data_IF_064534201335
#
_entry.id   IF_064534201335
#
_cell.length_a   1.000
_cell.length_b   1.000
_cell.length_c   1.000
_cell.angle_alpha   90.00
_cell.angle_beta   90.00
_cell.angle_gamma   90.00
#
_symmetry.space_group_name_H-M   'P 1'
#
loop_
_entity.id
_entity.type
_entity.pdbx_description
1 polymer ?
#
# COMPACT_ATOMS: atom_id res chain seq x y z
N UNK A 1 -8.00 -9.82 0.09
CA UNK A 1 -6.36 -9.88 1.04
C UNK A 1 -6.28 -8.40 1.08
N UNK A 2 -6.90 -7.13 1.80
CA UNK A 2 -6.76 -6.01 1.69
C UNK A 2 -6.07 -6.03 3.26
N UNK A 3 -6.74 -6.99 4.29
CA UNK A 3 -6.92 -7.09 5.09
C UNK A 3 -5.11 -7.11 5.98
N UNK A 4 -4.28 -7.60 5.30
CA UNK A 4 -3.01 -8.56 5.73
C UNK A 4 -2.16 -6.83 5.81
N UNK A 5 -2.62 -6.43 4.62
CA UNK A 5 -1.83 -4.56 4.78
C UNK A 5 -2.41 -3.90 5.42
N UNK A 6 -3.28 -3.70 5.95
CA UNK A 6 -4.01 -3.19 7.03
C UNK A 6 -3.80 -3.51 8.59
N UNK A 7 -3.66 -4.76 8.55
CA UNK A 7 -2.93 -5.32 10.24
C UNK A 7 -1.58 -5.24 10.32
N UNK A 8 -0.67 -5.11 9.27
CA UNK A 8 0.58 -4.92 9.30
C UNK A 8 0.80 -3.42 9.48
N UNK A 9 -0.08 -2.22 8.76
CA UNK A 9 0.24 -0.91 9.07
C UNK A 9 0.00 -0.63 10.29
N UNK A 10 -1.35 -1.20 10.80
CA UNK A 10 -1.76 -0.65 11.68
C UNK A 10 -0.43 -1.54 13.37
N UNK A 11 -0.45 -2.31 12.79
CA UNK A 11 0.87 -3.11 14.32
C UNK A 11 1.97 -1.90 14.09
N UNK A 12 2.06 -1.46 13.19
CA UNK A 12 3.48 -0.20 13.66
C UNK A 12 2.99 0.89 14.03
N UNK A 13 1.86 1.21 13.91
CA UNK A 13 1.53 2.52 14.69
C UNK A 13 1.23 3.13 13.41
N UNK A 14 0.59 3.03 12.24
CA UNK A 14 0.87 3.61 11.01
C UNK A 14 -0.65 3.45 11.05
N UNK A 15 -1.25 5.17 10.55
CA UNK A 15 -2.42 5.25 10.25
C UNK A 15 -2.91 5.63 8.35
N UNK A 16 -2.79 4.68 7.84
CA UNK A 16 -2.80 3.96 6.42
C UNK A 16 -4.17 5.09 5.88
N UNK A 17 -4.04 5.92 4.56
CA UNK A 17 -5.44 6.29 4.02
C UNK A 17 -6.19 5.18 3.43
N UNK A 18 -7.23 4.65 3.48
CA UNK A 18 -7.17 3.40 2.50
C UNK A 18 -9.06 3.70 1.64
N UNK A 19 -8.46 3.65 0.58
CA UNK A 19 -9.48 3.73 -0.48
C UNK A 19 -10.18 2.27 -1.34
N UNK A 20 -11.31 2.16 -1.07
CA UNK A 20 -11.90 0.96 -0.98
C UNK A 20 -12.54 1.43 -2.78
N UNK A 21 -11.98 0.49 -3.95
CA UNK A 21 -12.30 0.72 -5.13
C UNK A 21 -13.65 0.17 -5.41
N UNK A 22 -14.07 -0.50 -4.80
CA UNK A 22 -15.71 -0.88 -5.40
C UNK A 22 -16.83 0.52 -4.53
N UNK A 23 -16.31 0.94 -4.02
CA UNK A 23 -16.78 2.34 -3.48
C UNK A 23 -17.05 3.44 -4.46
N UNK A 24 -15.99 3.76 -4.83
CA UNK A 24 -15.57 4.93 -5.37
C UNK A 24 -16.04 4.99 -7.14
N UNK A 25 -17.00 6.06 -7.19
CA UNK A 25 -17.53 5.88 -8.61
C UNK A 25 -17.10 5.61 -9.82
N UNK A 26 -15.62 6.48 -9.88
CA UNK A 26 -14.35 5.78 -11.14
C UNK A 26 -13.83 4.49 -10.49
N UNK A 27 -14.11 3.70 -9.96
CA UNK A 27 -13.41 2.29 -9.29
C UNK A 27 -12.79 1.41 -10.25
N UNK A 28 -13.39 1.57 -11.24
CA UNK A 28 -12.95 0.38 -12.26
C UNK A 28 -12.15 0.84 -13.22
N UNK A 29 -11.73 2.76 -13.48
CA UNK A 29 -10.82 3.09 -14.15
C UNK A 29 -9.29 3.16 -13.29
N UNK A 30 -9.77 3.78 -12.23
CA UNK A 30 -8.62 3.16 -11.46
C UNK A 30 -7.84 1.89 -11.19
N UNK A 31 -8.74 0.80 -11.11
CA UNK A 31 -7.79 -0.32 -11.40
C UNK A 31 -7.59 -0.88 -12.38
N UNK A 32 -8.21 -0.27 -14.09
CA UNK A 32 -7.40 -0.45 -15.17
C UNK A 32 -5.75 0.63 -15.01
N UNK A 33 -6.36 1.61 -14.50
CA UNK A 33 -5.08 2.49 -14.49
C UNK A 33 -3.81 1.45 -13.66
N UNK A 34 -4.31 1.54 -12.45
CA UNK A 34 -3.12 0.29 -11.73
C UNK A 34 -2.59 -0.96 -12.52
N UNK A 35 -3.36 -1.18 -12.96
CA UNK A 35 -3.05 -2.91 -14.13
C UNK A 35 -1.70 -2.19 -14.87
N UNK A 36 -2.42 -1.01 -15.80
CA UNK A 36 -1.60 -0.45 -16.63
C UNK A 36 -0.03 -0.08 -15.92
N UNK A 37 -0.19 0.60 -14.78
CA UNK A 37 1.49 0.66 -14.02
C UNK A 37 1.56 -0.74 -13.34
N UNK A 38 1.59 -2.04 -14.00
CA UNK A 38 2.05 -3.06 -13.40
C UNK A 38 1.52 -3.62 -12.10
N UNK A 39 0.47 -3.28 -11.63
CA UNK A 39 -0.19 -3.88 -10.17
C UNK A 39 -1.18 -5.31 -10.96
N UNK A 40 -0.30 -6.06 -10.73
CA UNK A 40 -1.43 -7.35 -10.73
C UNK A 40 -1.28 -8.47 -9.54
N UNK A 41 -2.36 -8.66 -9.00
CA UNK A 41 -3.61 -8.06 -8.94
C UNK A 41 -3.64 -6.71 -8.86
N UNK A 42 -4.80 -5.65 -9.47
CA UNK A 42 -4.83 -4.36 -9.54
C UNK A 42 -4.87 -4.00 -7.62
N UNK A 43 -5.17 -4.74 -6.73
CA UNK A 43 -5.50 -4.50 -5.29
C UNK A 43 -5.16 -5.89 -4.05
N UNK A 44 -4.19 -5.33 -3.41
CA UNK A 44 -4.08 -4.00 -3.13
C UNK A 44 -3.17 -3.38 -3.44
N UNK A 45 -2.90 -1.59 -3.72
CA UNK A 45 -2.24 -1.45 -4.15
C UNK A 45 -1.65 -0.16 -3.15
N UNK A 46 -0.37 -0.05 -2.90
CA UNK A 46 0.16 0.80 -1.45
C UNK A 46 1.26 1.60 -2.43
N UNK A 47 1.04 3.21 -1.58
CA UNK A 47 1.58 4.13 -2.00
C UNK A 47 2.03 4.22 -0.57
N UNK A 48 3.66 4.47 -0.59
CA UNK A 48 4.46 5.23 0.75
C UNK A 48 5.10 6.57 0.33
N UNK A 49 4.43 7.79 0.89
CA UNK A 49 5.13 9.13 0.47
C UNK A 49 4.98 10.03 -1.09
N UNK A 50 4.40 9.04 -1.85
CA UNK A 50 3.66 9.20 -3.29
C UNK A 50 4.09 8.32 -3.99
N UNK A 51 5.02 7.24 -3.99
CA UNK A 51 5.52 6.51 -4.70
C UNK A 51 4.75 4.78 -4.39
N UNK A 52 4.52 4.55 -5.84
CA UNK A 52 4.00 3.14 -6.03
C UNK A 52 4.85 2.10 -5.39
N UNK A 53 4.96 1.21 -4.37
CA UNK A 53 5.61 0.38 -3.82
C UNK A 53 5.03 -1.15 -4.68
N UNK A 54 4.10 -1.23 -4.81
CA UNK A 54 3.27 -2.43 -5.50
C UNK A 54 2.20 -2.95 -4.19
N UNK A 55 2.28 -4.28 -4.05
CA UNK A 55 0.98 -5.17 -4.15
C UNK A 55 1.60 -5.48 -2.46
N UNK A 56 0.72 -6.70 -2.12
CA UNK A 56 0.98 -7.03 -0.44
C UNK A 56 2.50 -8.14 -0.32
N UNK A 57 2.58 -8.75 -1.86
CA UNK A 57 3.79 -9.57 -1.54
C UNK A 57 5.13 -8.21 -1.79
N UNK A 58 5.25 -7.28 -2.02
CA UNK A 58 6.15 -5.77 -2.40
C UNK A 58 6.05 -5.55 -1.22
N UNK A 59 5.41 -5.18 -0.29
CA UNK A 59 5.09 -4.54 1.01
C UNK A 59 5.89 -5.91 2.27
N UNK A 60 5.36 -7.21 1.89
CA UNK A 60 5.83 -7.71 2.59
C UNK A 60 7.70 -8.19 2.22
N UNK A 61 8.19 -8.25 1.28
CA UNK A 61 9.47 -8.67 0.69
C UNK A 61 10.10 -6.97 1.55
N UNK A 62 9.63 -6.08 1.51
CA UNK A 62 9.83 -4.66 1.81
C UNK A 62 10.58 -4.68 3.52
N UNK A 63 9.22 -5.17 4.30
CA UNK A 63 9.72 -5.95 5.52
C UNK A 63 10.17 -6.95 5.74
N UNK A 64 10.46 -7.94 5.24
CA UNK A 64 11.60 -8.74 5.63
C UNK A 64 12.94 -8.47 5.44
N UNK A 65 12.92 -7.51 4.33
CA UNK A 65 14.27 -6.53 3.89
C UNK A 65 14.65 -5.84 5.08
N UNK A 66 14.24 -5.58 5.90
CA UNK A 66 13.80 -4.56 6.75
C UNK A 66 14.05 -2.87 6.32
N UNK A 67 13.53 -3.21 5.08
CA UNK A 67 13.42 -1.96 4.54
C UNK A 67 12.36 -0.87 4.76
N UNK A 68 11.19 -1.47 4.81
CA UNK A 68 9.73 -0.87 5.14
C UNK A 68 9.90 0.11 6.14
N UNK A 69 9.93 0.09 7.29
CA UNK A 69 10.20 0.62 8.51
C UNK A 69 11.29 2.35 7.86
N UNK A 70 12.12 2.17 7.05
CA UNK A 70 12.81 3.46 7.20
C UNK A 70 11.93 3.90 6.12
N UNK A 71 11.71 3.29 5.11
CA UNK A 71 10.52 4.26 4.39
C UNK A 71 9.27 4.90 4.49
N UNK A 72 8.29 4.32 5.84
CA UNK A 72 7.36 5.04 6.78
C UNK A 72 7.80 5.64 7.58
N UNK A 73 9.19 6.02 7.93
CA UNK A 73 9.76 6.82 8.48
C UNK A 73 9.99 8.60 7.34
N UNK A 74 10.33 7.99 6.43
CA UNK A 74 11.04 9.12 5.47
C UNK A 74 9.62 9.64 4.81
N UNK A 75 8.66 9.19 4.80
CA UNK A 75 7.32 9.70 4.79
C UNK A 75 6.27 10.21 5.93
N UNK A 76 7.31 10.35 6.89
CA UNK A 76 6.51 10.90 8.12
C UNK A 76 5.08 10.08 8.67
N UNK A 77 5.15 8.65 8.02
CA UNK A 77 3.92 7.77 8.82
C UNK A 77 4.54 7.35 9.78
N UNK A 78 5.63 7.42 9.88
CA UNK A 78 5.76 6.61 11.40
C UNK A 78 6.77 7.78 12.30
N UNK A 79 6.59 7.90 13.56
CA UNK A 79 7.21 8.56 14.17
C UNK A 79 7.74 7.64 16.01
N UNK A 80 8.62 7.06 15.39
CA UNK A 80 9.92 6.35 16.49
C UNK A 80 10.99 6.47 16.21
#
# INVERSE_FOLDING_TARGET
MSHTIKTLFSDFGVNPSVHELDEIPRGREIEAALISRGCSPAVPAVFIGGELVGGANEVMSLHLKRSLIPMLRKAGALWV
#
